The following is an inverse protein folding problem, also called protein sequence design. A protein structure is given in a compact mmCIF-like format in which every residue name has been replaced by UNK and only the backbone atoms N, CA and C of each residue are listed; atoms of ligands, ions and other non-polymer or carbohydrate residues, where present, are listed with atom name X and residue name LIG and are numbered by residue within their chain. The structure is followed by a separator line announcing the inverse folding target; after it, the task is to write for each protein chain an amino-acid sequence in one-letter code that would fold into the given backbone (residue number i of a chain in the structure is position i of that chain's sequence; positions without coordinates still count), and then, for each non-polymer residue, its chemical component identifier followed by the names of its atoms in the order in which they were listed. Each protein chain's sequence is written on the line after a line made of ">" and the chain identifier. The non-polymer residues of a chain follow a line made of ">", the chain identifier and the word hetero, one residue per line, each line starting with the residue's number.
data_IF_062059970545
#
_entry.id   IF_062059970545
#
_cell.length_a   1.000
_cell.length_b   1.000
_cell.length_c   1.000
_cell.angle_alpha   90.00
_cell.angle_beta   90.00
_cell.angle_gamma   90.00
#
_symmetry.space_group_name_H-M   'P 1'
#
loop_
_entity.id
_entity.type
_entity.pdbx_description
1 polymer ?
#
# COMPACT_ATOMS: atom_id res chain seq x y z
N UNK A 1 -4.99 -23.77 -3.63
CA UNK A 1 -6.31 -23.49 -3.07
C UNK A 1 -5.28 -22.57 -2.15
N UNK A 2 -5.33 -20.65 -1.81
CA UNK A 2 -4.20 -19.59 -0.75
C UNK A 2 -4.80 -20.79 0.93
N UNK A 3 -3.43 -20.65 1.04
CA UNK A 3 -3.21 -21.13 2.66
C UNK A 3 -3.73 -20.60 3.83
N UNK A 4 -4.97 -19.44 3.32
CA UNK A 4 -5.57 -19.03 4.50
C UNK A 4 -7.06 -19.36 4.80
N UNK A 5 -7.87 -19.67 5.81
CA UNK A 5 -9.43 -19.58 5.27
C UNK A 5 -10.20 -18.52 5.01
N UNK A 6 -11.42 -18.62 4.17
CA UNK A 6 -12.24 -18.01 3.30
C UNK A 6 -11.71 -16.96 3.14
N UNK A 7 -11.57 -16.01 3.81
CA UNK A 7 -11.02 -14.73 3.13
C UNK A 7 -9.81 -14.08 3.80
N UNK A 8 -8.84 -13.71 2.49
CA UNK A 8 -7.76 -13.10 2.93
C UNK A 8 -7.33 -11.57 3.26
N UNK A 9 -7.36 -11.02 4.63
CA UNK A 9 -6.90 -9.78 4.57
C UNK A 9 -5.42 -9.31 4.78
N UNK A 10 -4.90 -8.90 3.78
CA UNK A 10 -3.63 -8.44 3.86
C UNK A 10 -3.14 -6.45 3.79
N UNK A 11 -2.90 -6.39 5.33
CA UNK A 11 -2.04 -4.94 5.68
C UNK A 11 -1.11 -4.77 5.33
N UNK A 12 -0.36 -3.75 4.27
CA UNK A 12 0.93 -3.21 4.30
C UNK A 12 1.37 -1.90 4.80
N UNK A 13 2.15 -2.37 5.93
CA UNK A 13 2.47 -1.08 6.51
C UNK A 13 3.97 -0.94 6.93
N UNK A 14 4.43 0.64 6.95
CA UNK A 14 5.77 1.01 6.63
C UNK A 14 5.89 2.38 6.21
N UNK A 15 6.69 3.60 6.07
CA UNK A 15 6.88 4.98 5.76
C UNK A 15 6.76 4.53 4.21
N UNK A 16 6.20 6.31 3.46
CA UNK A 16 6.38 6.29 2.34
C UNK A 16 7.30 5.97 1.74
N UNK A 17 7.99 5.33 0.37
CA UNK A 17 9.22 4.48 -0.26
C UNK A 17 9.45 3.34 0.07
N UNK A 18 9.01 2.84 0.89
CA UNK A 18 9.75 1.63 1.72
C UNK A 18 9.32 0.43 0.77
N UNK A 19 8.57 0.49 -0.44
CA UNK A 19 8.22 -0.75 -1.38
C UNK A 19 7.19 -0.95 -1.27
N UNK A 20 6.20 -1.04 -0.18
CA UNK A 20 5.02 -1.43 -0.21
C UNK A 20 3.70 -1.39 -1.72
N UNK A 21 4.12 -0.99 -2.70
CA UNK A 21 3.07 -1.09 -3.97
C UNK A 21 3.85 -2.14 -5.02
N UNK A 22 5.26 -2.10 -4.53
CA UNK A 22 5.78 -2.88 -5.51
C UNK A 22 5.05 -4.43 -5.24
N UNK A 23 5.39 -4.77 -3.23
CA UNK A 23 5.38 -6.33 -3.04
C UNK A 23 3.50 -6.48 -3.25
N UNK A 24 2.63 -5.36 -2.70
CA UNK A 24 0.92 -5.83 -3.16
C UNK A 24 0.77 -6.14 -4.29
N UNK A 25 1.24 -5.82 -5.57
CA UNK A 25 1.11 -6.17 -6.93
C UNK A 25 1.69 -7.77 -6.82
N UNK A 26 3.09 -8.10 -6.61
CA UNK A 26 3.82 -9.32 -6.60
C UNK A 26 2.79 -10.16 -5.32
N UNK A 27 2.20 -9.67 -4.54
CA UNK A 27 1.39 -10.66 -3.72
C UNK A 27 -0.07 -10.59 -4.41
N UNK A 28 -0.48 -10.04 -4.69
CA UNK A 28 -1.88 -10.00 -5.38
C UNK A 28 -2.11 -10.52 -6.55
N UNK A 29 -1.03 -10.66 -7.36
CA UNK A 29 -0.57 -11.64 -8.54
C UNK A 29 -0.23 -13.10 -7.82
N UNK A 30 0.27 -13.07 -6.90
CA UNK A 30 0.63 -14.63 -6.25
C UNK A 30 -0.80 -15.14 -5.84
N UNK A 31 -1.79 -14.04 -5.10
CA UNK A 31 -2.53 -15.10 -4.32
C UNK A 31 -3.98 -14.66 -5.51
N UNK A 32 -4.03 -14.02 -6.01
CA UNK A 32 -5.17 -14.05 -7.29
C UNK A 32 -6.38 -13.25 -6.31
N UNK A 33 -5.67 -12.06 -5.49
CA UNK A 33 -6.77 -11.23 -4.95
C UNK A 33 -6.86 -9.72 -4.85
N UNK A 34 -7.52 -8.99 -5.03
CA UNK A 34 -6.76 -7.00 -5.60
C UNK A 34 -6.17 -7.13 -4.47
N UNK A 35 -5.44 -6.00 -4.95
CA UNK A 35 -4.30 -5.10 -4.42
C UNK A 35 -4.98 -3.01 -4.08
N UNK A 36 -5.56 -3.22 -2.96
CA UNK A 36 -6.34 -1.91 -2.75
C UNK A 36 -5.61 -0.30 -2.10
N UNK A 37 -4.95 0.25 -3.16
CA UNK A 37 -4.45 1.12 -2.50
C UNK A 37 -5.36 2.58 -2.90
N UNK A 38 -5.42 3.21 -1.74
CA UNK A 38 -6.46 4.56 -0.92
C UNK A 38 -5.48 5.32 -1.92
N UNK A 39 -4.32 5.76 -2.09
CA UNK A 39 -3.93 6.65 -2.21
C UNK A 39 -4.10 6.92 -4.21
N UNK A 40 -3.93 5.13 -4.68
CA UNK A 40 -3.87 5.25 -6.29
C UNK A 40 -5.72 5.72 -6.92
N UNK A 41 -6.48 5.50 -5.52
CA UNK A 41 -8.43 5.50 -5.69
C UNK A 41 -8.34 7.17 -5.81
N UNK A 42 -8.01 7.79 -4.60
CA UNK A 42 -7.82 9.12 -4.53
C UNK A 42 -7.09 9.77 -5.74
N UNK A 43 -5.91 9.66 -6.23
CA UNK A 43 -5.48 10.02 -7.48
C UNK A 43 -6.37 9.73 -8.63
N UNK A 44 -6.65 8.87 -8.82
CA UNK A 44 -7.99 8.53 -10.05
C UNK A 44 -9.09 9.60 -9.91
N UNK A 45 -9.66 9.82 -8.66
CA UNK A 45 -11.02 10.34 -8.62
C UNK A 45 -10.75 12.46 -8.59
N UNK A 46 -9.05 12.75 -8.26
CA UNK A 46 -8.68 13.95 -8.80
C UNK A 46 -8.52 13.90 -9.96
N UNK A 47 -7.77 12.55 -10.89
CA UNK A 47 -7.71 12.73 -12.08
C UNK A 47 -9.26 12.73 -13.25
N UNK A 48 -10.23 12.66 -12.31
CA UNK A 48 -11.66 12.31 -13.04
C UNK A 48 -12.33 14.03 -12.46
N UNK A 49 -11.88 14.28 -12.17
CA UNK A 49 -12.38 15.57 -11.63
C UNK A 49 -13.41 15.91 -10.78
N UNK A 50 -13.79 14.25 -9.71
CA UNK A 50 -15.21 14.39 -9.37
C UNK A 50 -15.07 14.99 -7.73
N UNK A 51 -16.22 15.28 -7.35
CA UNK A 51 -16.08 16.11 -6.17
C UNK A 51 -15.28 15.46 -4.89
N UNK A 52 -14.83 14.26 -4.84
CA UNK A 52 -14.01 13.39 -4.17
C UNK A 52 -12.57 14.17 -4.32
N UNK A 53 -12.20 14.09 -6.11
CA UNK A 53 -11.02 14.12 -6.13
C UNK A 53 -10.30 15.78 -5.60
N UNK A 54 -11.80 16.56 -5.73
CA UNK A 54 -11.08 18.37 -5.91
C UNK A 54 -11.44 18.31 -4.40
N UNK A 55 -11.81 17.71 -3.28
CA UNK A 55 -11.68 17.72 -2.01
C UNK A 55 -10.57 17.07 -1.24
N UNK A 56 -10.22 15.89 -2.05
CA UNK A 56 -8.68 15.33 -1.99
C UNK A 56 -7.41 15.85 -2.48
N UNK A 57 -8.07 17.02 -3.37
CA UNK A 57 -6.64 17.66 -4.10
C UNK A 57 -5.53 18.16 -3.27
N UNK A 58 -5.95 19.50 -2.72
CA UNK A 58 -5.36 20.23 -1.84
C UNK A 58 -4.18 19.64 -0.58
N UNK A 59 -5.18 18.50 -0.42
CA UNK A 59 -4.16 17.67 0.80
C UNK A 59 -3.19 16.94 0.37
N UNK A 60 -3.27 16.18 -0.55
CA UNK A 60 -2.62 15.38 -0.89
C UNK A 60 -1.69 15.70 -1.87
N UNK A 61 -1.54 16.97 -2.16
CA UNK A 61 -0.14 17.62 -3.03
C UNK A 61 0.57 18.49 -1.62
N UNK A 62 -0.07 18.74 -0.63
CA UNK A 62 0.93 18.81 0.43
C UNK A 62 1.40 17.75 1.32
N UNK A 63 1.22 16.88 0.91
CA UNK A 63 1.82 15.43 1.40
C UNK A 63 0.92 14.86 2.38
N UNK A 64 -0.39 15.43 3.13
CA UNK A 64 -1.30 15.33 4.46
C UNK A 64 -2.01 14.34 3.99
N UNK A 65 -2.53 13.52 4.78
CA UNK A 65 -3.65 12.87 4.92
C UNK A 65 -5.21 13.47 4.62
N UNK A 66 -6.02 12.96 3.82
CA UNK A 66 -7.51 12.89 3.66
C UNK A 66 -8.19 12.69 4.57
N UNK A 67 -9.13 13.18 4.86
CA UNK A 67 -10.03 12.96 6.01
C UNK A 67 -10.31 11.54 6.29
N UNK A 68 -10.69 10.86 7.28
CA UNK A 68 -10.97 9.69 7.31
C UNK A 68 -12.17 9.55 7.29
N UNK A 69 -13.27 9.66 7.21
CA UNK A 69 -14.29 9.82 6.74
C UNK A 69 -14.52 9.40 5.03
N UNK A 70 -13.99 10.72 4.45
CA UNK A 70 -13.53 10.29 2.87
C UNK A 70 -13.25 9.17 2.31
N UNK A 71 -11.70 8.88 2.77
CA UNK A 71 -11.08 7.64 2.96
C UNK A 71 -12.03 6.42 3.21
N UNK A 72 -12.40 6.42 3.89
CA UNK A 72 -13.45 5.09 4.62
C UNK A 72 -14.76 4.93 4.12
N UNK A 73 -15.22 5.89 3.44
CA UNK A 73 -16.22 5.90 2.41
C UNK A 73 -15.88 5.07 0.99
N UNK A 74 -14.54 5.36 0.58
CA UNK A 74 -13.99 5.12 -0.84
C UNK A 74 -13.53 3.93 -0.51
N UNK A 75 -13.28 3.25 0.65
CA UNK A 75 -12.58 1.89 1.17
C UNK A 75 -13.99 1.02 1.04
N UNK A 76 -14.73 1.31 1.98
CA UNK A 76 -15.74 0.56 1.66
C UNK A 76 -16.55 0.23 0.78
N UNK A 77 -16.88 0.98 -0.22
CA UNK A 77 -17.67 0.77 -1.41
C UNK A 77 -16.44 0.24 -2.47
N UNK A 78 -15.16 -0.02 -2.12
CA UNK A 78 -14.18 -1.11 -2.55
C UNK A 78 -14.56 -2.44 -2.43
N UNK A 79 -14.20 -2.85 -1.14
CA UNK A 79 -13.75 -3.97 -0.40
C UNK A 79 -15.49 -4.50 -0.76
N UNK A 80 -16.55 -4.13 -1.06
CA UNK A 80 -17.64 -4.71 -1.13
C UNK A 80 -17.68 -4.89 -3.09
N UNK A 81 -16.84 -4.88 -3.47
CA UNK A 81 -17.15 -5.49 -4.67
C UNK A 81 -16.31 -7.06 -4.71
N UNK A 82 -17.24 -7.41 -6.15
CA UNK A 82 -17.48 -9.01 -6.12
C UNK A 82 -15.69 -9.92 -5.59
N UNK A 83 -14.90 -8.82 -6.60
CA UNK A 83 -13.32 -9.63 -7.06
C UNK A 83 -12.51 -9.45 -5.18
N UNK A 84 -13.61 -8.81 -4.29
CA UNK A 84 -12.68 -8.63 -3.17
C UNK A 84 -13.06 -9.66 -2.12
N UNK A 85 -14.65 -10.88 -2.69
CA UNK A 85 -14.47 -12.08 -1.51
C UNK A 85 -13.62 -12.44 -1.47
N UNK A 86 -12.77 -13.45 -2.51
CA UNK A 86 -11.80 -14.28 -1.86
C UNK A 86 -10.65 -13.71 -0.94
N UNK A 87 -10.67 -11.93 -0.43
CA UNK A 87 -9.51 -11.04 0.32
C UNK A 87 -9.10 -10.28 -0.78
N UNK A 88 -8.30 -9.32 -0.36
CA UNK A 88 -7.48 -8.16 -0.85
C UNK A 88 -6.01 -7.43 0.12
N UNK A 89 -5.54 -6.94 -0.38
CA UNK A 89 -4.54 -6.14 0.13
C UNK A 89 -4.54 -5.12 0.10
N UNK A 90 -4.53 -4.16 1.62
CA UNK A 90 -4.69 -2.93 1.80
C UNK A 90 -2.92 -1.86 1.95
N UNK A 91 -2.83 -1.27 0.74
CA UNK A 91 -1.92 -0.41 0.54
C UNK A 91 -2.48 0.79 1.12
N UNK A 92 -1.32 1.24 2.30
CA UNK A 92 -1.59 2.89 2.84
C UNK A 92 -3.13 2.83 3.24
N UNK A 93 -3.51 1.99 3.76
CA UNK A 93 -4.66 1.68 4.77
C UNK A 93 -4.47 1.15 5.82
N UNK A 94 -5.10 1.09 7.08
CA UNK A 94 -5.64 2.02 7.47
C UNK A 94 -4.23 3.00 8.04
N UNK A 95 -3.98 4.54 8.22
CA UNK A 95 -3.42 5.65 8.35
C UNK A 95 -3.45 6.36 9.76
N UNK A 96 -4.83 6.16 10.39
CA UNK A 96 -4.90 6.37 11.72
C UNK A 96 -5.54 5.73 12.53
N UNK A 97 -5.59 5.34 13.57
CA UNK A 97 -6.50 5.06 14.69
C UNK A 97 -7.75 5.01 14.09
N UNK A 98 -8.24 6.15 14.02
CA UNK A 98 -9.98 6.04 13.14
C UNK A 98 -10.01 5.21 12.38
N UNK A 99 -9.19 5.01 11.36
CA UNK A 99 -9.18 4.09 10.18
C UNK A 99 -9.15 2.54 10.74
N UNK A 100 -8.17 2.39 11.51
CA UNK A 100 -8.03 1.06 12.03
C UNK A 100 -9.42 0.44 12.78
N UNK A 101 -9.90 1.31 13.50
CA UNK A 101 -11.48 1.17 14.55
C UNK A 101 -12.41 0.92 13.06
N UNK A 102 -12.40 2.19 11.96
CA UNK A 102 -13.38 1.31 10.78
C UNK A 102 -13.04 -0.15 10.37
N UNK A 103 -12.24 -0.25 9.55
CA UNK A 103 -11.56 -1.23 9.18
C UNK A 103 -11.66 -2.56 9.67
N UNK A 104 -11.63 -3.17 11.33
CA UNK A 104 -11.99 -3.88 12.13
C UNK A 104 -13.49 -3.96 12.33
N UNK A 105 -14.40 -3.07 12.10
CA UNK A 105 -15.78 -3.42 12.02
C UNK A 105 -16.27 -3.47 10.73
N UNK A 106 -15.54 -2.93 10.12
CA UNK A 106 -16.20 -3.62 8.18
C UNK A 106 -15.64 -4.88 8.19
N UNK A 107 -14.19 -5.14 8.44
CA UNK A 107 -13.72 -6.96 8.41
C UNK A 107 -15.31 -7.54 9.04
N UNK A 108 -15.45 -7.10 10.26
CA UNK A 108 -16.21 -8.56 11.25
C UNK A 108 -17.97 -8.67 10.48
N UNK A 109 -18.20 -7.15 9.75
CA UNK A 109 -19.06 -7.05 8.69
C UNK A 109 -19.13 -8.57 7.94
N UNK A 110 -18.02 -8.10 7.17
CA UNK A 110 -17.51 -9.50 6.02
C UNK A 110 -17.21 -10.67 6.53
N UNK A 111 -17.76 -11.14 8.00
CA UNK A 111 -17.11 -12.37 8.00
C UNK A 111 -15.78 -12.79 8.01
N UNK A 112 -14.94 -11.77 7.52
CA UNK A 112 -13.56 -11.57 7.67
C UNK A 112 -12.54 -11.88 8.55
N UNK A 113 -11.23 -12.79 8.80
CA UNK A 113 -10.83 -12.52 9.96
C UNK A 113 -10.09 -11.30 10.29
N UNK A 114 -8.94 -11.80 11.64
CA UNK A 114 -8.40 -10.83 11.75
C UNK A 114 -7.02 -10.70 10.62
N UNK A 115 -6.80 -9.13 9.87
CA UNK A 115 -5.80 -9.45 9.30
C UNK A 115 -4.59 -9.60 9.32
N UNK A 116 -3.76 -9.90 8.25
CA UNK A 116 -2.23 -10.32 8.31
C UNK A 116 -1.74 -9.05 8.09
N UNK A 117 -0.50 -8.41 9.24
CA UNK A 117 -0.31 -7.27 9.14
C UNK A 117 1.54 -7.26 8.44
N UNK A 118 1.85 -6.54 7.29
CA UNK A 118 3.11 -6.91 7.00
C UNK A 118 3.97 -5.11 7.19
N UNK A 119 4.60 -5.40 8.11
CA UNK A 119 5.22 -4.30 8.73
C UNK A 119 6.94 -4.02 8.05
N UNK A 120 6.79 -3.45 6.69
CA UNK A 120 8.18 -2.88 6.22
C UNK A 120 9.01 -1.91 6.60
N UNK A 121 9.97 -2.16 7.26
CA UNK A 121 11.36 -1.22 7.97
C UNK A 121 12.31 -1.07 7.53
N UNK A 122 12.41 0.01 6.93
CA UNK A 122 13.81 0.56 5.81
C UNK A 122 14.23 1.80 6.28
N UNK A 123 15.66 1.87 6.28
CA UNK A 123 16.31 3.40 6.98
C UNK A 123 16.31 4.83 6.11
N UNK A 124 16.06 5.93 6.96
CA UNK A 124 15.12 6.92 6.15
C UNK A 124 16.60 7.55 5.11
N UNK A 125 17.49 7.49 5.41
CA UNK A 125 18.39 7.81 4.12
C UNK A 125 18.08 7.18 2.45
N UNK A 126 17.68 5.51 3.05
CA UNK A 126 17.20 4.84 1.50
C UNK A 126 16.28 5.22 1.74
N UNK A 127 15.49 5.70 2.11
CA UNK A 127 14.12 6.19 1.44
C UNK A 127 14.30 7.49 0.74
N UNK A 128 14.70 8.19 1.13
CA UNK A 128 14.92 9.65 0.03
C UNK A 128 15.50 9.10 -1.07
N UNK A 129 16.44 8.90 -1.13
CA UNK A 129 16.78 7.99 -2.37
C UNK A 129 15.79 7.36 -3.53
N UNK A 130 14.99 6.72 -2.68
CA UNK A 130 14.05 5.82 -3.50
C UNK A 130 12.98 6.59 -4.08
N UNK A 131 13.00 7.68 -3.23
CA UNK A 131 11.45 8.54 -3.76
C UNK A 131 11.58 9.30 -4.70
N UNK A 132 12.86 10.08 -4.60
CA UNK A 132 13.51 11.11 -5.62
C UNK A 132 13.60 9.99 -6.93
N UNK A 133 13.88 8.86 -7.07
CA UNK A 133 14.03 7.72 -8.66
C UNK A 133 12.92 7.34 -8.51
N UNK A 134 11.87 7.16 -7.74
CA UNK A 134 10.42 6.53 -7.93
C UNK A 134 9.86 7.43 -9.89
N UNK A 135 9.33 6.45 -10.50
CA UNK A 135 8.47 6.59 -11.29
C UNK A 135 7.38 5.92 -11.66
N UNK A 136 6.06 6.27 -12.26
CA UNK A 136 4.61 5.84 -12.66
C UNK A 136 4.28 5.91 -13.91
N UNK A 137 3.88 5.18 -14.23
CA UNK A 137 3.15 4.63 -15.27
C UNK A 137 1.67 5.65 -14.96
N UNK A 138 1.20 6.35 -15.39
CA UNK A 138 -0.19 7.21 -15.72
C UNK A 138 -1.26 6.26 -15.71
N UNK A 139 -0.96 5.53 -17.03
CA UNK A 139 -1.99 4.57 -17.35
C UNK A 139 -2.36 3.12 -16.30
N UNK A 140 -0.84 2.43 -16.24
CA UNK A 140 -1.52 0.93 -15.52
C UNK A 140 -1.33 1.56 -13.94
N UNK A 141 -0.79 2.29 -13.57
CA UNK A 141 -0.31 2.78 -12.03
C UNK A 141 1.27 1.95 -11.61
N UNK A 142 1.66 1.57 -12.62
CA UNK A 142 2.66 0.49 -12.60
C UNK A 142 4.04 1.49 -11.57
N UNK A 143 4.81 1.18 -11.05
CA UNK A 143 5.60 1.93 -9.67
C UNK A 143 7.10 1.52 -10.98
N UNK A 144 8.10 2.19 -10.75
CA UNK A 144 9.35 2.02 -10.83
C UNK A 144 10.16 2.67 -10.16
N UNK A 145 11.69 2.08 -9.88
CA UNK A 145 12.26 3.05 -9.34
C UNK A 145 14.17 2.71 -9.94
N UNK A 146 14.39 4.19 -10.09
CA UNK A 146 15.70 4.09 -11.53
C UNK A 146 17.04 3.41 -10.66
N UNK A 147 16.67 3.38 -9.81
CA UNK A 147 18.02 3.28 -8.86
C UNK A 147 17.92 1.26 -8.48
N UNK A 148 16.68 0.44 -8.44
CA UNK A 148 16.30 -0.82 -7.40
C UNK A 148 15.42 -1.72 -8.94
N UNK A 149 14.73 -0.72 -9.34
CA UNK A 149 13.82 -1.61 -10.17
C UNK A 149 13.39 -0.76 -11.47
N UNK A 150 14.16 -0.83 -12.49
CA UNK A 150 14.09 -0.05 -13.64
C UNK A 150 13.17 -0.46 -14.67
N UNK A 151 12.68 0.37 -15.31
CA UNK A 151 11.91 -0.40 -16.36
C UNK A 151 12.86 -0.80 -17.76
N UNK A 152 12.31 -1.66 -18.45
CA UNK A 152 12.77 -2.06 -19.05
C UNK A 152 13.67 -1.37 -20.35
N UNK A 153 12.79 -0.78 -20.89
CA UNK A 153 13.22 0.58 -21.60
C UNK A 153 13.08 1.75 -21.15
N UNK A 154 14.52 2.54 -21.01
CA UNK A 154 14.20 3.69 -20.21
C UNK A 154 12.96 4.74 -20.34
N UNK A 155 12.36 5.21 -19.53
CA UNK A 155 11.09 6.26 -19.29
C UNK A 155 9.70 5.50 -20.20
N UNK A 156 9.73 4.09 -20.24
CA UNK A 156 8.44 3.70 -20.79
C UNK A 156 7.90 2.51 -19.75
N UNK A 157 6.70 2.29 -19.50
CA UNK A 157 5.96 1.21 -18.67
C UNK A 157 6.20 0.19 -19.65
N UNK A 158 6.77 -1.06 -18.82
CA UNK A 158 6.90 -2.27 -19.43
C UNK A 158 5.63 -3.18 -19.81
N UNK A 159 4.59 -2.79 -19.00
CA UNK A 159 3.05 -3.31 -19.54
C UNK A 159 2.24 -2.55 -20.61
N UNK A 160 2.92 -1.69 -20.93
CA UNK A 160 2.02 -0.62 -21.57
C UNK A 160 2.35 0.66 -22.89
N UNK A 161 3.82 0.22 -22.47
CA UNK A 161 4.43 1.32 -23.10
C UNK A 161 4.63 2.81 -22.95
N UNK A 162 3.65 3.18 -21.86
CA UNK A 162 3.17 4.46 -21.62
C UNK A 162 4.39 5.39 -20.95
N UNK A 163 4.43 6.33 -21.28
CA UNK A 163 5.51 7.36 -20.49
C UNK A 163 5.54 7.67 -18.83
N UNK A 164 6.62 7.02 -18.78
CA UNK A 164 6.78 7.07 -16.92
C UNK A 164 6.58 8.53 -16.41
N UNK A 165 5.97 9.11 -15.75
CA UNK A 165 6.22 10.21 -14.97
C UNK A 165 6.77 10.25 -13.73
N UNK A 166 7.52 11.35 -13.12
CA UNK A 166 7.24 12.11 -12.04
C UNK A 166 6.19 12.13 -10.98
N UNK A 167 6.11 11.93 -9.83
CA UNK A 167 4.98 12.31 -8.81
C UNK A 167 4.83 13.42 -8.05
N UNK A 168 4.05 14.43 -8.34
CA UNK A 168 3.92 15.67 -7.75
C UNK A 168 4.68 15.93 -6.29
N UNK A 169 3.71 14.59 -5.39
CA UNK A 169 4.26 14.46 -3.85
C UNK A 169 5.29 13.73 -3.71
N UNK A 170 6.04 13.21 -5.09
CA UNK A 170 7.41 12.77 -4.63
C UNK A 170 8.38 13.81 -4.50
N UNK A 171 8.25 14.86 -4.54
CA UNK A 171 9.36 15.84 -4.11
C UNK A 171 9.65 16.34 -2.87
N UNK A 172 11.19 16.15 -2.15
CA UNK A 172 12.25 16.10 -1.02
C UNK A 172 10.82 16.59 0.26
N UNK A 173 10.68 17.78 0.05
CA UNK A 173 10.08 18.84 0.77
C UNK A 173 8.84 17.63 1.56
N UNK A 174 7.64 17.42 0.34
CA UNK A 174 6.57 16.63 0.06
C UNK A 174 6.85 15.53 1.15
N UNK A 175 7.85 14.58 0.45
CA UNK A 175 8.28 13.83 1.01
C UNK A 175 8.45 13.49 2.51
N UNK A 176 8.86 14.57 3.11
CA UNK A 176 9.27 14.93 4.46
C UNK A 176 8.11 15.11 5.53
N UNK A 177 7.56 16.07 4.75
CA UNK A 177 5.62 16.05 5.14
C UNK A 177 4.99 14.74 5.44
N UNK A 178 4.94 14.10 4.60
CA UNK A 178 4.65 12.23 4.61
C UNK A 178 5.09 11.91 5.05
N UNK A 179 6.29 12.07 5.70
CA UNK A 179 7.03 10.71 6.61
C UNK A 179 6.80 11.43 7.76
N UNK A 180 6.85 12.89 8.55
CA UNK A 180 5.99 13.15 9.63
C UNK A 180 4.75 12.57 9.77
N UNK A 181 3.94 12.67 8.89
CA UNK A 181 2.43 12.48 9.29
C UNK A 181 2.35 10.75 9.45
N UNK A 182 3.42 10.22 8.99
CA UNK A 182 3.59 8.41 8.81
C UNK A 182 3.95 8.35 10.02
N UNK A 183 5.03 8.87 10.76
CA UNK A 183 5.42 9.00 12.33
C UNK A 183 5.00 9.11 13.17
N UNK A 184 4.18 10.43 12.84
CA UNK A 184 2.74 10.78 13.85
C UNK A 184 2.02 10.30 14.19
N UNK A 185 1.21 9.30 12.58
CA UNK A 185 -0.32 9.00 13.03
C UNK A 185 -0.66 7.77 12.69
N UNK A 186 0.38 6.96 11.75
CA UNK A 186 0.34 5.83 11.51
C UNK A 186 1.17 4.81 11.94
N UNK A 187 2.25 5.14 12.26
CA UNK A 187 3.61 4.24 13.30
C UNK A 187 2.81 3.92 14.48
N UNK A 188 1.85 4.18 14.90
CA UNK A 188 0.98 4.42 16.30
C UNK A 188 0.07 2.94 16.03
N UNK A 189 -0.41 3.26 14.97
CA UNK A 189 -1.38 1.80 14.18
C UNK A 189 -0.74 0.41 14.92
N UNK A 190 0.60 0.14 14.91
CA UNK A 190 1.06 -0.49 14.65
C UNK A 190 1.36 -1.54 16.62
N UNK A 191 0.85 -0.71 17.47
CA UNK A 191 0.44 -1.20 18.24
C UNK A 191 -1.37 -1.39 18.53
N UNK A 192 -2.01 -0.96 17.57
CA UNK A 192 -3.78 -1.51 17.57
C UNK A 192 -3.95 -2.75 16.96
N UNK A 193 -2.54 -3.61 16.02
CA UNK A 193 -2.33 -4.76 15.90
C UNK A 193 -1.84 -5.70 16.47
N UNK A 194 -1.30 -5.57 17.52
CA UNK A 194 -0.18 -6.06 18.16
C UNK A 194 0.78 -7.16 17.25
N UNK A 195 0.07 -7.83 17.02
CA UNK A 195 0.56 -9.41 15.68
C UNK A 195 0.91 -8.77 14.13
N UNK A 196 2.15 -8.22 13.92
CA UNK A 196 2.60 -8.31 12.95
C UNK A 196 3.77 -8.99 12.15
N UNK A 197 4.27 -9.54 11.20
CA UNK A 197 5.57 -9.53 10.34
C UNK A 197 6.57 -8.75 10.03
N UNK A 198 7.33 -8.75 10.67
CA UNK A 198 8.85 -7.43 9.88
C UNK A 198 9.07 -8.04 8.88
N UNK A 199 9.63 -7.46 8.13
CA UNK A 199 10.04 -7.21 6.29
C UNK A 199 10.85 -6.31 6.56
N UNK A 200 12.36 -6.31 6.04
CA UNK A 200 13.20 -6.16 5.79
C UNK A 200 12.98 -5.35 4.46
N UNK A 201 12.29 -4.26 4.20
CA UNK A 201 12.54 -3.14 3.32
C UNK A 201 13.41 -2.82 2.33
N UNK A 202 14.83 -2.59 2.52
CA UNK A 202 15.75 -2.46 1.85
C UNK A 202 16.66 -3.85 1.17
N UNK A 203 16.11 -4.02 0.81
CA UNK A 203 16.42 -5.22 0.01
C UNK A 203 15.69 -5.88 -1.28
N UNK A 204 16.41 -6.57 -2.07
CA UNK A 204 15.73 -6.71 -3.44
C UNK A 204 14.22 -6.70 -3.41
N UNK A 205 13.27 -6.37 -4.40
CA UNK A 205 12.11 -7.07 -4.61
C UNK A 205 11.70 -8.55 -4.46
N UNK A 206 12.58 -9.37 -5.14
CA UNK A 206 12.33 -10.49 -5.35
C UNK A 206 12.74 -11.25 -4.08
N UNK A 207 13.45 -10.77 -3.26
CA UNK A 207 14.23 -11.28 -2.07
C UNK A 207 13.24 -11.13 -1.11
N UNK A 208 12.49 -9.75 -1.07
CA UNK A 208 11.42 -9.49 -0.16
C UNK A 208 10.03 -10.53 -0.69
N UNK A 209 9.98 -10.58 -1.56
CA UNK A 209 8.88 -11.20 -2.22
C UNK A 209 8.67 -12.85 -1.79
N UNK A 210 10.22 -13.39 -1.82
CA UNK A 210 10.51 -15.01 -1.14
C UNK A 210 10.20 -14.60 0.31
N UNK A 211 10.49 -14.05 0.90
CA UNK A 211 10.68 -14.13 2.48
C UNK A 211 9.38 -13.76 2.77
N UNK A 212 8.26 -12.76 2.11
CA UNK A 212 7.16 -12.78 2.23
C UNK A 212 6.00 -13.72 1.96
N UNK A 213 6.55 -14.72 1.09
CA UNK A 213 5.69 -15.79 0.67
C UNK A 213 6.21 -17.19 1.85
N UNK A 214 7.31 -17.00 2.27
CA UNK A 214 7.76 -18.20 2.91
C UNK A 214 7.20 -17.94 4.61
N UNK A 215 7.07 -16.29 4.83
CA UNK A 215 6.24 -16.30 6.08
C UNK A 215 4.60 -16.30 5.63
N UNK A 216 3.60 -16.55 4.98
CA UNK A 216 2.60 -16.67 4.61
C UNK A 216 2.36 -18.24 4.13
N UNK A 217 3.10 -18.67 3.95
CA UNK A 217 2.91 -20.37 3.67
C UNK A 217 2.01 -21.17 5.04
N UNK A 218 1.84 -21.83 5.03
CA UNK A 218 0.89 -22.70 5.70
C UNK A 218 2.15 -23.32 7.38
N UNK A 219 2.91 -23.67 6.36
CA UNK A 219 4.28 -24.01 7.12
C UNK A 219 4.88 -23.02 8.27
N UNK A 220 4.85 -21.80 7.71
CA UNK A 220 4.97 -20.78 8.65
C UNK A 220 3.99 -20.31 9.89
N UNK A 221 3.19 -20.80 9.90
CA UNK A 221 2.27 -20.78 10.80
C UNK A 221 2.83 -21.47 12.37
N UNK A 222 3.55 -21.87 12.48
CA UNK A 222 4.39 -22.45 13.68
C UNK A 222 5.06 -22.16 13.70
N UNK A 223 5.64 -20.22 13.14
CA UNK A 223 7.10 -19.78 14.24
C UNK A 223 5.81 -18.96 15.13
N UNK A 224 4.66 -18.78 14.60
CA UNK A 224 3.63 -17.38 15.32
C UNK A 224 2.65 -17.99 16.49
N UNK A 225 3.38 -18.81 17.30
CA UNK A 225 2.73 -19.28 18.75
C UNK A 225 3.93 -18.85 19.50
#
# INVERSE_FOLDING_TARGET
>A
MPPFGDTVVLLLFGPPGCGKGTQSRLIADWLKIPAISTGNMLRAEIKAGTGLGKAAQATIAAGGLVSDDLVNRVLQARIQQPDCSGGFILDGYPRTLEQAGFLDRSLAALHAGRPVVLHFDVPTDALIGRMTSRRLCPKCGRTYNLLSARPKTPGKCDDDGEALITRKDDREEIFRERLKAYDELTRPILAHYHDYLHIQGDLSPAYIFEEITGLLEPSGKDRLR
#
